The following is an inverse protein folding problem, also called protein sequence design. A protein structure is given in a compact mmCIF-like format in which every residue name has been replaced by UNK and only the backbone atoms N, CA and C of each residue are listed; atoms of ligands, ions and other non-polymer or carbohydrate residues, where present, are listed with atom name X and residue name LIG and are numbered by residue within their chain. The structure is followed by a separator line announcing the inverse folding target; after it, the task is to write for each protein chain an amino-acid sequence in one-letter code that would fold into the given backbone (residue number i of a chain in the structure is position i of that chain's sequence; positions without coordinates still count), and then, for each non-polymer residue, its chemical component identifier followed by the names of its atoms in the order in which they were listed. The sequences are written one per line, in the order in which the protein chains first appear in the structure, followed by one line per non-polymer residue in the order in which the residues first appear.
data_IF_592712671010
#
_entry.id   IF_592712671010
#
_cell.length_a   1.000
_cell.length_b   1.000
_cell.length_c   1.000
_cell.angle_alpha   90.00
_cell.angle_beta   90.00
_cell.angle_gamma   90.00
#
_symmetry.space_group_name_H-M   'P 1'
#
loop_
_entity.id
_entity.type
_entity.pdbx_description
1 polymer ?
#
# COMPACT_ATOMS: atom_id res chain seq x y z
N UNK A 1 -13.33 -17.44 -11.62
CA UNK A 1 -12.97 -16.58 -10.19
C UNK A 1 -11.58 -16.85 -9.94
N UNK A 2 -10.61 -15.68 -10.08
CA UNK A 2 -9.32 -15.66 -9.36
C UNK A 2 -9.71 -15.58 -7.57
N UNK A 3 -9.18 -16.65 -6.94
CA UNK A 3 -9.40 -16.53 -5.78
C UNK A 3 -8.38 -15.10 -4.82
N UNK A 4 -9.01 -14.06 -4.37
CA UNK A 4 -8.58 -13.10 -3.05
C UNK A 4 -7.21 -13.82 -2.68
N UNK A 5 -6.16 -12.92 -2.92
CA UNK A 5 -4.79 -13.21 -2.63
C UNK A 5 -5.08 -13.06 -0.65
N UNK A 6 -4.43 -13.93 0.33
CA UNK A 6 -4.38 -14.32 1.66
C UNK A 6 -3.14 -13.74 2.09
N UNK A 7 -2.95 -12.92 3.17
CA UNK A 7 -1.62 -12.42 3.96
C UNK A 7 -2.24 -11.97 5.40
N UNK A 8 -1.00 -11.95 6.67
CA UNK A 8 -1.36 -11.12 7.41
C UNK A 8 -1.42 -9.47 7.63
N UNK A 9 -0.10 -9.19 7.13
CA UNK A 9 0.41 -7.76 6.45
C UNK A 9 -0.18 -7.92 4.93
N UNK A 10 -0.44 -7.13 4.01
CA UNK A 10 -0.18 -6.57 2.62
C UNK A 10 0.14 -5.37 2.96
N UNK A 11 1.24 -5.20 2.31
CA UNK A 11 2.45 -3.84 1.99
C UNK A 11 1.82 -3.68 0.68
N UNK A 12 1.40 -2.55 -0.16
CA UNK A 12 0.71 -2.16 -1.49
C UNK A 12 2.19 -1.28 -1.66
N UNK A 13 2.04 -1.52 -3.05
CA UNK A 13 3.00 -0.76 -3.62
C UNK A 13 2.73 -0.08 -5.04
N UNK A 14 3.23 0.90 -5.89
CA UNK A 14 3.01 1.65 -7.04
C UNK A 14 3.99 1.40 -8.10
N UNK A 15 3.64 1.04 -8.91
CA UNK A 15 5.47 1.12 -10.01
C UNK A 15 5.30 2.51 -10.58
N UNK A 16 4.49 3.46 -10.76
CA UNK A 16 4.15 4.88 -10.66
C UNK A 16 4.83 5.68 -9.83
N UNK A 17 5.04 5.17 -8.57
CA UNK A 17 5.82 6.20 -7.55
C UNK A 17 7.28 5.39 -7.22
N UNK A 18 8.37 6.32 -7.61
CA UNK A 18 9.56 6.22 -7.75
C UNK A 18 9.87 5.61 -5.66
N UNK A 19 9.30 6.53 -5.13
CA UNK A 19 9.34 6.58 -3.70
C UNK A 19 9.14 4.98 -3.33
N UNK A 20 7.46 4.66 -3.70
CA UNK A 20 7.52 2.97 -3.56
C UNK A 20 8.16 2.12 -3.84
N UNK A 21 8.50 2.23 -5.07
CA UNK A 21 9.87 1.34 -5.83
C UNK A 21 10.69 1.19 -5.44
N UNK A 22 11.44 2.44 -4.47
CA UNK A 22 12.60 2.36 -3.89
C UNK A 22 12.14 1.32 -2.20
N UNK A 23 11.34 1.69 -1.95
CA UNK A 23 10.90 0.99 -0.50
C UNK A 23 10.32 -0.48 -0.82
N UNK A 24 10.09 -0.97 -1.69
CA UNK A 24 10.08 -2.11 -2.15
C UNK A 24 11.68 -2.73 -2.83
N UNK A 25 12.07 -2.11 -3.44
CA UNK A 25 13.33 -2.75 -3.74
C UNK A 25 14.18 -3.27 -2.46
N UNK A 26 14.18 -1.94 -1.92
CA UNK A 26 15.05 -2.07 -0.53
C UNK A 26 14.28 -3.31 0.95
N UNK A 27 13.09 -3.50 0.78
CA UNK A 27 12.41 -4.58 1.82
C UNK A 27 12.62 -5.95 0.96
N UNK A 28 12.68 -6.30 -0.50
CA UNK A 28 13.37 -7.89 -1.26
C UNK A 28 14.55 -7.75 -1.23
N UNK A 29 15.39 -6.47 -1.19
CA UNK A 29 16.95 -6.55 -0.65
C UNK A 29 17.52 -7.43 0.69
N UNK A 30 16.91 -6.38 1.85
CA UNK A 30 17.17 -6.80 2.88
C UNK A 30 16.22 -7.72 3.98
N UNK A 31 15.43 -8.32 3.31
CA UNK A 31 14.55 -9.07 4.42
C UNK A 31 14.44 -10.21 3.34
N UNK A 32 13.81 -11.55 3.58
CA UNK A 32 13.58 -12.59 3.16
C UNK A 32 12.27 -12.79 2.55
N UNK A 33 11.56 -11.69 1.32
CA UNK A 33 10.90 -12.05 0.49
C UNK A 33 11.22 -12.82 -0.70
N UNK A 34 10.17 -13.46 -1.31
CA UNK A 34 11.13 -14.52 -2.09
C UNK A 34 9.49 -14.22 -2.80
N UNK A 35 9.49 -14.52 -4.33
CA UNK A 35 8.43 -14.47 -5.48
C UNK A 35 7.71 -15.92 -4.74
N UNK A 36 6.22 -15.82 -4.79
CA UNK A 36 5.60 -16.86 -4.70
C UNK A 36 4.42 -17.38 -5.72
N UNK A 37 4.76 -17.08 -7.04
CA UNK A 37 4.03 -17.59 -8.09
C UNK A 37 2.58 -16.49 -8.31
N UNK A 38 2.07 -16.20 -7.43
CA UNK A 38 1.13 -15.30 -7.18
C UNK A 38 1.29 -13.86 -8.22
N UNK A 39 0.59 -13.96 -9.39
CA UNK A 39 0.24 -12.61 -10.04
C UNK A 39 -0.98 -11.74 -9.75
N UNK A 40 -0.57 -10.31 -9.85
CA UNK A 40 -1.62 -9.56 -9.49
C UNK A 40 -0.99 -8.34 -10.43
N UNK A 41 -1.96 -8.44 -11.53
CA UNK A 41 -2.18 -7.19 -12.57
C UNK A 41 -0.72 -7.48 -13.41
N UNK A 42 -0.07 -8.40 -13.42
CA UNK A 42 1.20 -8.74 -14.13
C UNK A 42 2.07 -8.52 -13.51
N UNK A 43 2.05 -8.21 -12.40
CA UNK A 43 2.94 -8.03 -11.55
C UNK A 43 2.84 -9.28 -10.26
N UNK A 44 4.49 -9.75 -10.25
CA UNK A 44 4.80 -10.98 -9.13
C UNK A 44 4.61 -10.30 -7.84
N UNK A 45 3.43 -11.50 -6.74
CA UNK A 45 3.85 -10.97 -5.77
C UNK A 45 5.13 -12.35 -4.68
N UNK A 46 5.50 -11.27 -4.01
CA UNK A 46 6.68 -11.55 -2.98
C UNK A 46 5.78 -11.73 -1.75
N UNK A 47 6.65 -12.89 -1.12
CA UNK A 47 6.00 -13.55 0.25
C UNK A 47 7.40 -13.17 1.41
N UNK A 48 7.44 -12.87 2.74
CA UNK A 48 7.85 -13.17 3.54
C UNK A 48 7.08 -14.05 4.75
N UNK A 49 7.14 -14.94 5.09
CA UNK A 49 6.26 -15.45 5.94
C UNK A 49 4.84 -15.08 5.52
N UNK A 50 3.91 -14.57 6.94
CA UNK A 50 2.73 -14.24 6.86
C UNK A 50 2.47 -12.81 6.06
N UNK A 51 3.58 -11.98 5.40
CA UNK A 51 3.52 -10.65 4.56
C UNK A 51 4.15 -10.63 3.49
N UNK A 52 3.14 -10.02 2.63
CA UNK A 52 2.68 -9.86 1.19
C UNK A 52 3.40 -8.49 0.74
N UNK A 53 3.97 -8.55 -0.30
CA UNK A 53 4.08 -7.12 -1.19
C UNK A 53 3.42 -7.68 -2.48
N UNK A 54 2.38 -6.43 -2.66
CA UNK A 54 1.78 -5.98 -3.68
C UNK A 54 2.05 -5.10 -4.81
N UNK A 55 2.23 -5.25 -5.95
CA UNK A 55 2.67 -4.27 -6.89
C UNK A 55 1.34 -3.86 -7.84
N UNK A 56 1.05 -2.58 -8.34
CA UNK A 56 -0.03 -1.61 -8.99
C UNK A 56 0.58 -1.26 -10.02
N UNK A 57 -0.15 -1.35 -11.16
CA UNK A 57 0.32 -0.43 -12.41
C UNK A 57 -0.11 1.18 -12.32
N UNK A 58 -0.60 1.25 -11.35
CA UNK A 58 -1.35 2.87 -10.83
C UNK A 58 -0.72 3.30 -9.72
N UNK A 59 -1.05 4.91 -9.58
CA UNK A 59 -1.18 5.02 -8.28
C UNK A 59 -2.04 4.60 -7.44
N UNK A 60 -1.39 4.82 -5.85
CA UNK A 60 -2.25 4.10 -4.42
C UNK A 60 -3.37 4.83 -4.39
N UNK A 61 -3.37 6.02 -4.63
CA UNK A 61 -4.88 6.92 -4.38
C UNK A 61 -5.94 6.70 -5.04
N UNK A 62 -5.75 5.89 -5.61
CA UNK A 62 -6.96 5.50 -6.73
C UNK A 62 -7.08 4.12 -6.55
N UNK A 63 -6.98 3.39 -5.81
CA UNK A 63 -6.71 1.97 -5.32
C UNK A 63 -7.93 2.05 -4.37
N UNK A 64 -9.19 2.40 -4.72
CA UNK A 64 -10.45 1.96 -3.40
C UNK A 64 -10.82 0.16 -3.72
N UNK A 65 -10.51 -0.55 -4.25
CA UNK A 65 -10.45 -1.88 -4.21
C UNK A 65 -9.78 -2.64 -4.13
N UNK A 66 -8.67 -2.31 -3.18
CA UNK A 66 -7.21 -3.23 -2.61
C UNK A 66 -7.94 -4.22 -2.08
N UNK A 67 -9.71 -4.26 -1.37
CA UNK A 67 -9.76 -5.35 -0.51
C UNK A 67 -10.62 -6.15 -1.31
N UNK A 68 -10.69 -6.04 -2.55
CA UNK A 68 -10.76 -7.14 -3.60
C UNK A 68 -9.83 -7.86 -4.12
N UNK A 69 -9.07 -7.04 -3.57
CA UNK A 69 -7.12 -7.96 -4.57
C UNK A 69 -6.77 -8.97 -3.06
N UNK A 70 -6.57 -8.16 -1.79
CA UNK A 70 -6.28 -9.19 -1.02
C UNK A 70 -7.08 -8.92 0.47
N UNK A 71 -7.28 -10.54 1.27
CA UNK A 71 -7.58 -10.48 2.20
C UNK A 71 -6.56 -10.20 3.46
N UNK A 72 -6.85 -9.25 3.86
CA UNK A 72 -5.44 -8.93 5.21
C UNK A 72 -5.88 -8.37 6.41
N UNK A 73 -5.16 -8.54 7.43
CA UNK A 73 -5.46 -8.18 8.53
C UNK A 73 -5.18 -6.38 8.74
N UNK A 74 -4.20 -6.13 8.12
CA UNK A 74 -3.74 -4.66 7.63
C UNK A 74 -3.15 -4.37 6.44
N UNK A 75 -3.51 -3.36 6.09
CA UNK A 75 -2.71 -2.98 4.54
C UNK A 75 -1.69 -1.53 4.70
N UNK A 76 -0.54 -1.74 4.27
CA UNK A 76 0.64 -0.86 4.40
C UNK A 76 0.74 0.03 3.24
N UNK A 77 -0.06 1.04 2.96
CA UNK A 77 0.55 1.81 1.35
C UNK A 77 2.36 2.58 1.68
N UNK A 78 3.13 1.35 0.57
CA UNK A 78 4.40 2.43 0.61
C UNK A 78 3.92 3.36 -0.35
N UNK A 79 4.47 4.62 -0.21
CA UNK A 79 3.87 6.21 -1.27
C UNK A 79 4.81 6.96 -0.85
N UNK A 80 4.74 8.05 -2.17
CA UNK A 80 5.68 9.03 -1.87
C UNK A 80 4.91 9.76 -0.98
N UNK A 81 5.19 10.61 -0.65
CA UNK A 81 4.26 12.15 -0.07
C UNK A 81 5.31 13.31 -1.06
N UNK A 82 4.07 14.14 -1.51
CA UNK A 82 4.65 15.48 -2.28
C UNK A 82 4.26 16.79 -2.11
N UNK A 83 4.68 17.63 -1.37
CA UNK A 83 4.44 18.94 -0.73
C UNK A 83 5.41 20.34 -1.71
N UNK A 84 4.58 21.57 -1.33
CA UNK A 84 5.04 22.03 -2.58
C UNK A 84 6.49 22.81 -1.41
N UNK A 85 6.38 22.71 -0.07
CA UNK A 85 7.54 23.11 0.67
C UNK A 85 8.79 22.15 0.46
N UNK A 86 8.98 21.39 -0.44
CA UNK A 86 9.86 20.36 -0.82
C UNK A 86 10.57 20.39 0.67
N UNK A 87 10.21 19.92 1.41
CA UNK A 87 10.99 19.71 3.31
C UNK A 87 11.17 18.05 3.17
N UNK A 88 12.07 17.43 3.28
CA UNK A 88 12.32 15.87 3.13
C UNK A 88 11.57 15.36 4.71
N UNK A 89 10.94 14.42 5.01
CA UNK A 89 9.87 14.13 5.84
C UNK A 89 9.78 12.61 5.82
N UNK A 90 9.57 12.09 6.81
CA UNK A 90 9.28 10.48 6.43
C UNK A 90 7.65 10.60 6.94
N UNK A 91 6.68 10.42 7.02
CA UNK A 91 5.63 10.52 7.08
C UNK A 91 4.12 9.39 7.10
N UNK A 92 3.59 9.15 8.45
CA UNK A 92 2.30 8.00 7.91
C UNK A 92 1.12 8.53 8.39
N UNK A 93 0.00 8.14 8.09
CA UNK A 93 -1.29 8.36 7.90
C UNK A 93 -2.52 7.54 7.21
N UNK A 94 -3.89 7.28 7.64
CA UNK A 94 -4.78 6.63 7.49
C UNK A 94 -5.50 7.85 6.19
N UNK A 95 -5.58 7.02 5.14
CA UNK A 95 -6.60 8.18 3.92
C UNK A 95 -7.74 8.19 4.74
N UNK A 96 -8.77 8.99 4.50
CA UNK A 96 -9.85 9.65 4.56
C UNK A 96 -10.35 11.30 3.40
N UNK A 97 -11.47 11.36 3.40
CA UNK A 97 -11.89 12.40 2.75
C UNK A 97 -12.71 13.17 3.96
N UNK A 98 -12.84 14.38 4.51
CA UNK A 98 -13.31 14.61 5.59
C UNK A 98 -14.80 15.57 4.80
N UNK A 99 -14.69 16.06 3.76
CA UNK A 99 -15.52 17.19 3.02
C UNK A 99 -16.50 16.72 2.46
N UNK A 100 -17.52 16.70 1.32
CA UNK A 100 -18.27 17.18 0.02
C UNK A 100 -17.50 16.52 -1.09
N UNK A 101 -15.85 16.72 -1.09
CA UNK A 101 -15.04 16.71 -1.89
C UNK A 101 -14.19 15.33 -1.64
N UNK A 102 -13.47 14.61 -3.25
CA UNK A 102 -12.67 13.43 -3.14
C UNK A 102 -11.56 14.01 -3.95
N UNK A 103 -10.96 15.08 -3.96
CA UNK A 103 -10.27 15.45 -5.44
C UNK A 103 -8.52 14.52 -5.57
N UNK A 104 -8.63 13.45 -4.31
CA UNK A 104 -7.25 12.85 -4.71
C UNK A 104 -7.90 11.45 -4.60
N UNK A 105 -8.67 11.05 -5.06
CA UNK A 105 -9.52 9.29 -4.97
C UNK A 105 -10.42 9.22 -3.36
N UNK A 106 -10.70 8.08 -3.29
CA UNK A 106 -11.77 7.39 -2.58
C UNK A 106 -13.34 8.23 -2.94
N UNK A 107 -13.97 8.25 -1.73
CA UNK A 107 -15.45 9.11 -1.66
C UNK A 107 -15.72 10.08 -0.61
N UNK A 108 -16.34 10.85 -1.04
CA UNK A 108 -16.90 11.87 -0.23
C UNK A 108 -17.36 11.34 1.30
N UNK A 109 -17.08 12.12 2.36
CA UNK A 109 -17.09 12.21 3.75
C UNK A 109 -17.24 10.57 4.32
N UNK A 110 -15.84 9.78 3.53
CA UNK A 110 -15.42 8.86 3.92
C UNK A 110 -14.00 8.41 3.94
N UNK A 111 -13.67 7.69 5.36
CA UNK A 111 -12.35 7.17 6.23
C UNK A 111 -12.28 6.14 5.78
N UNK A 112 -10.78 5.46 5.80
CA UNK A 112 -10.51 4.40 6.10
C UNK A 112 -10.19 3.99 7.84
N UNK A 113 -10.59 2.59 7.76
CA UNK A 113 -9.88 2.14 9.19
C UNK A 113 -8.79 2.24 9.70
N UNK A 114 -8.32 2.62 10.84
CA UNK A 114 -6.97 3.34 11.03
C UNK A 114 -6.78 1.90 11.60
N UNK A 115 -5.03 1.87 11.75
CA UNK A 115 -4.15 1.07 12.23
C UNK A 115 -3.68 1.65 13.54
N UNK A 116 -4.31 2.07 14.57
CA UNK A 116 -2.90 3.22 15.46
C UNK A 116 -2.35 3.02 15.73
N UNK A 117 -2.14 1.58 16.40
CA UNK A 117 -1.31 1.23 17.27
C UNK A 117 0.05 1.25 16.07
N UNK A 118 -0.29 0.51 14.65
CA UNK A 118 1.11 0.15 13.72
C UNK A 118 1.35 1.90 13.40
N UNK A 119 0.12 3.11 13.40
CA UNK A 119 1.41 3.81 12.73
C UNK A 119 1.65 5.18 13.85
N UNK A 120 1.56 4.43 15.28
CA UNK A 120 2.34 4.81 16.73
C UNK A 120 3.66 4.53 16.21
N UNK A 121 3.42 3.13 16.18
CA UNK A 121 5.29 2.17 15.87
C UNK A 121 6.20 2.75 14.79
N UNK A 122 5.14 3.18 13.43
CA UNK A 122 6.06 3.56 12.19
C UNK A 122 7.30 4.80 12.38
N UNK A 123 7.60 6.00 13.47
CA UNK A 123 8.09 7.01 13.37
C UNK A 123 9.15 6.89 14.35
#
# INVERSE_FOLDING_TARGET
MKSMLKAGIAIVCSKSDPASMNIRSRLLENFNFKPSGEDVHGEEVYRWGDVAIITFPRETIYLDEVEQVVEASGVIFASRHAAESGMPAFLAHTPGNWTDEALYGGRPRSVCIAMPLHLRSSI
#
